data_IF_343009861260
#
_entry.id   IF_343009861260
#
_cell.length_a   1.000
_cell.length_b   1.000
_cell.length_c   1.000
_cell.angle_alpha   90.00
_cell.angle_beta   90.00
_cell.angle_gamma   90.00
#
_symmetry.space_group_name_H-M   'P 1'
#
loop_
_entity.id
_entity.type
_entity.pdbx_description
1 polymer ?
#
# COMPACT_ATOMS: atom_id res chain seq x y z
N UNK A 1 14.72 5.02 1.70
CA UNK A 1 14.50 5.64 0.00
C UNK A 1 13.03 6.57 0.14
N UNK A 2 13.40 7.89 0.23
CA UNK A 2 12.13 8.73 0.30
C UNK A 2 10.99 8.28 -0.82
N UNK A 3 9.76 8.65 -0.92
CA UNK A 3 9.30 9.00 -1.63
C UNK A 3 9.34 9.69 -3.05
N UNK A 4 10.12 11.37 -2.66
CA UNK A 4 10.73 12.25 -4.05
C UNK A 4 11.57 11.28 -4.64
N UNK A 5 12.71 10.53 -4.00
CA UNK A 5 13.90 9.87 -4.29
C UNK A 5 12.84 8.78 -5.61
N UNK A 6 12.23 8.14 -4.92
CA UNK A 6 11.42 6.88 -5.90
C UNK A 6 10.87 7.97 -7.40
N UNK A 7 10.07 8.96 -6.78
CA UNK A 7 9.29 9.16 -8.26
C UNK A 7 10.40 9.85 -9.46
N UNK A 8 11.89 10.53 -8.26
CA UNK A 8 12.56 10.34 -9.45
C UNK A 8 13.39 9.36 -10.15
N UNK A 9 13.46 8.41 -9.32
CA UNK A 9 14.32 7.43 -10.19
C UNK A 9 13.45 6.74 -11.09
N UNK A 10 12.65 6.53 -10.80
CA UNK A 10 11.43 5.63 -11.34
C UNK A 10 10.94 6.53 -12.81
N UNK A 11 11.09 7.85 -12.50
CA UNK A 11 10.73 8.90 -13.65
C UNK A 11 11.97 8.67 -14.93
N UNK A 12 13.13 8.79 -13.94
CA UNK A 12 14.00 9.26 -14.86
C UNK A 12 14.62 7.99 -15.87
N UNK A 13 14.30 6.51 -15.28
CA UNK A 13 14.32 5.26 -15.31
C UNK A 13 13.25 5.20 -17.10
N UNK A 14 12.02 5.88 -16.91
CA UNK A 14 11.47 5.69 -18.57
C UNK A 14 11.44 6.66 -19.04
N UNK A 15 13.10 7.54 -19.48
CA UNK A 15 13.04 8.56 -19.78
C UNK A 15 12.42 9.74 -20.10
N UNK A 16 11.68 10.17 -18.92
CA UNK A 16 10.80 11.22 -18.34
C UNK A 16 11.58 12.78 -17.86
N UNK A 17 11.25 13.78 -18.62
CA UNK A 17 11.22 14.95 -17.71
C UNK A 17 10.36 15.27 -16.26
N UNK A 18 10.69 16.38 -15.65
CA UNK A 18 9.90 16.63 -14.91
C UNK A 18 8.90 16.99 -15.33
N UNK A 19 8.82 18.06 -16.34
CA UNK A 19 7.46 18.62 -17.09
C UNK A 19 6.62 17.65 -17.51
N UNK A 20 7.06 16.37 -18.86
CA UNK A 20 6.63 15.34 -19.20
C UNK A 20 5.61 14.86 -17.49
N UNK A 21 6.13 14.21 -16.88
CA UNK A 21 5.52 13.65 -15.74
C UNK A 21 4.38 14.28 -15.38
N UNK A 22 4.66 16.09 -15.33
CA UNK A 22 3.51 17.18 -14.40
C UNK A 22 2.57 17.13 -15.53
N UNK A 23 2.51 17.18 -16.31
CA UNK A 23 1.69 16.69 -17.76
C UNK A 23 0.99 15.65 -17.88
N UNK A 24 1.17 14.40 -17.31
CA UNK A 24 0.32 12.64 -17.03
C UNK A 24 -0.34 13.15 -16.63
N UNK A 25 0.13 13.61 -14.82
CA UNK A 25 -0.75 13.64 -13.28
C UNK A 25 -1.26 15.18 -13.58
N UNK A 26 -1.45 15.94 -14.32
CA UNK A 26 -2.35 17.32 -14.25
C UNK A 26 -2.14 18.60 -13.36
N UNK A 27 -0.34 18.44 -13.18
CA UNK A 27 0.21 19.59 -11.90
C UNK A 27 1.16 20.29 -12.59
N UNK A 28 1.78 21.21 -11.53
CA UNK A 28 3.08 21.86 -12.64
C UNK A 28 4.05 21.14 -12.68
N UNK A 29 5.30 21.34 -12.88
CA UNK A 29 6.44 20.98 -12.99
C UNK A 29 7.15 21.45 -12.04
N UNK A 30 6.72 22.40 -11.26
CA UNK A 30 7.29 23.04 -9.71
C UNK A 30 6.67 21.60 -8.90
N UNK A 31 5.44 21.58 -8.37
CA UNK A 31 5.02 20.34 -7.80
C UNK A 31 6.12 19.18 -7.89
N UNK A 32 6.34 18.75 -9.24
CA UNK A 32 7.23 17.47 -9.46
C UNK A 32 8.57 17.62 -8.29
N UNK A 33 8.94 19.01 -8.95
CA UNK A 33 10.64 19.02 -8.53
C UNK A 33 10.34 19.40 -7.13
N UNK A 34 9.11 20.04 -6.33
CA UNK A 34 8.87 19.97 -4.98
C UNK A 34 9.03 18.61 -4.30
N UNK A 35 8.27 17.96 -4.87
CA UNK A 35 8.20 16.01 -4.23
C UNK A 35 9.11 15.56 -4.46
N UNK A 36 10.54 15.46 -5.77
CA UNK A 36 11.32 14.95 -5.57
C UNK A 36 12.57 15.62 -5.02
N UNK A 37 12.59 16.99 -4.44
CA UNK A 37 13.42 17.50 -3.45
C UNK A 37 12.90 17.23 -1.83
N UNK A 38 11.86 16.93 -1.72
CA UNK A 38 11.22 16.43 -0.65
C UNK A 38 10.59 18.08 0.27
N UNK A 39 10.96 19.12 -0.25
CA UNK A 39 9.84 19.62 0.36
C UNK A 39 8.48 20.19 0.21
N UNK A 40 7.80 19.03 -0.45
CA UNK A 40 6.41 18.87 -0.04
C UNK A 40 6.43 17.29 0.06
N UNK A 41 4.87 16.51 0.05
CA UNK A 41 4.40 14.98 0.01
C UNK A 41 3.47 14.87 -0.95
N UNK A 42 3.16 14.01 -2.08
CA UNK A 42 2.00 14.22 -2.71
C UNK A 42 1.07 13.57 -1.65
N UNK A 43 -0.24 13.94 -1.48
CA UNK A 43 -1.38 12.93 -0.90
C UNK A 43 -1.55 11.80 -1.79
N UNK A 44 -2.30 10.85 -1.06
CA UNK A 44 -3.24 9.84 -1.17
C UNK A 44 -3.36 9.81 -2.84
N UNK A 45 -4.32 10.09 -3.17
CA UNK A 45 -5.08 10.54 -4.33
C UNK A 45 -3.75 10.61 -5.26
N UNK A 46 -3.12 11.71 -5.32
CA UNK A 46 -1.72 12.07 -6.35
C UNK A 46 -0.98 10.86 -6.19
N UNK A 47 -0.86 9.92 -5.14
CA UNK A 47 0.24 8.76 -5.01
C UNK A 47 -0.42 7.80 -6.31
N UNK A 48 -2.08 8.03 -6.03
CA UNK A 48 -2.22 6.84 -7.77
C UNK A 48 -2.66 7.56 -8.31
N UNK A 49 -2.35 8.72 -8.69
CA UNK A 49 -1.69 9.10 -9.94
C UNK A 49 -0.61 9.04 -10.70
N UNK A 50 0.22 9.00 -9.96
CA UNK A 50 1.64 8.69 -10.07
C UNK A 50 1.79 7.53 -10.26
N UNK A 51 1.57 6.39 -9.20
CA UNK A 51 1.64 5.27 -9.99
C UNK A 51 0.94 4.58 -11.10
N UNK A 52 -0.05 5.20 -11.58
CA UNK A 52 -0.83 4.93 -12.77
C UNK A 52 0.05 5.45 -13.87
N UNK A 53 0.18 6.91 -13.91
CA UNK A 53 0.91 7.17 -14.86
C UNK A 53 2.83 6.70 -14.99
N UNK A 54 3.19 6.11 -13.97
CA UNK A 54 4.56 5.77 -13.38
C UNK A 54 4.53 3.88 -13.71
N UNK A 55 3.33 3.76 -13.99
CA UNK A 55 3.40 2.17 -14.18
C UNK A 55 4.13 1.24 -12.88
N UNK A 56 3.43 1.71 -11.95
CA UNK A 56 4.63 1.28 -11.05
C UNK A 56 3.47 0.70 -9.83
N UNK A 57 3.30 -0.20 -8.42
CA UNK A 57 3.00 -0.40 -7.82
C UNK A 57 2.55 0.71 -6.71
N UNK A 58 1.57 1.08 -6.48
CA UNK A 58 0.96 2.53 -5.45
C UNK A 58 2.15 2.07 -4.36
N UNK A 59 2.04 0.80 -3.32
CA UNK A 59 3.09 0.68 -2.46
C UNK A 59 4.20 1.23 -2.51
N UNK A 60 4.82 0.82 -4.15
CA UNK A 60 6.36 1.46 -3.91
C UNK A 60 6.99 2.83 -3.47
N UNK A 61 5.49 3.82 -3.62
CA UNK A 61 5.37 5.10 -3.55
C UNK A 61 4.95 5.43 -1.61
N UNK A 62 4.25 4.73 -1.44
CA UNK A 62 3.83 4.95 0.25
C UNK A 62 5.05 4.28 1.47
N UNK A 63 5.75 4.44 0.80
CA UNK A 63 6.83 3.88 1.89
C UNK A 63 6.72 3.15 2.74
N UNK A 64 5.77 2.05 2.32
CA UNK A 64 5.55 0.98 2.64
C UNK A 64 6.66 -0.29 3.55
N UNK A 65 6.96 -0.53 4.56
CA UNK A 65 8.18 -1.22 5.14
C UNK A 65 8.55 -2.41 3.82
N UNK A 66 9.78 -2.62 3.24
CA UNK A 66 9.33 -3.64 2.14
C UNK A 66 10.04 -4.82 2.96
N UNK A 67 9.18 -5.75 2.42
CA UNK A 67 8.91 -7.48 2.61
C UNK A 67 8.14 -7.96 2.24
N UNK A 68 7.59 -9.15 2.97
CA UNK A 68 6.19 -9.99 2.39
C UNK A 68 4.69 -9.03 3.10
N UNK A 69 4.03 -8.91 2.73
CA UNK A 69 2.81 -8.31 3.12
C UNK A 69 1.39 -9.20 3.13
N UNK A 70 1.01 -9.20 4.15
CA UNK A 70 -0.56 -10.08 4.55
C UNK A 70 -1.74 -9.69 3.00
N UNK A 71 -1.78 -10.72 2.07
CA UNK A 71 -2.80 -10.72 0.91
C UNK A 71 -4.15 -10.33 1.67
N UNK A 72 -4.72 -10.64 2.89
CA UNK A 72 -5.73 -10.18 3.63
C UNK A 72 -6.01 -8.86 4.18
N UNK A 73 -5.48 -8.83 4.89
CA UNK A 73 -5.25 -7.29 6.15
C UNK A 73 -4.03 -6.25 5.33
N UNK A 74 -3.67 -6.26 4.59
CA UNK A 74 -2.28 -5.67 3.90
C UNK A 74 -1.57 -5.28 4.84
N UNK A 75 -1.38 -6.13 6.19
CA UNK A 75 0.00 -5.41 7.38
C UNK A 75 1.34 -6.33 6.62
N UNK A 76 2.48 -5.66 6.88
CA UNK A 76 3.81 -6.33 6.91
C UNK A 76 3.76 -7.58 7.84
N UNK A 77 4.56 -8.61 7.11
CA UNK A 77 4.83 -9.62 7.98
C UNK A 77 6.44 -9.72 8.55
N UNK A 78 6.70 -9.06 9.38
CA UNK A 78 8.52 -9.15 9.26
C UNK A 78 9.19 -10.00 10.08
N UNK A 79 8.67 -11.34 10.51
CA UNK A 79 9.00 -12.32 10.89
C UNK A 79 8.53 -13.73 10.56
N UNK A 80 9.09 -14.36 10.54
CA UNK A 80 8.67 -16.16 9.96
C UNK A 80 7.68 -16.35 10.81
N UNK A 81 7.41 -16.68 11.88
CA UNK A 81 6.55 -16.74 13.11
C UNK A 81 5.13 -16.65 13.09
N UNK A 82 5.42 -15.18 12.49
CA UNK A 82 4.17 -14.62 12.03
C UNK A 82 3.30 -14.50 10.91
N UNK A 83 3.92 -15.36 9.98
CA UNK A 83 2.77 -15.98 8.70
C UNK A 83 2.13 -16.87 9.41
N UNK A 84 0.95 -17.18 8.49
CA UNK A 84 -0.15 -18.05 8.93
C UNK A 84 0.32 -19.42 8.59
N UNK A 85 -1.01 -20.25 8.60
CA UNK A 85 -0.04 -21.71 8.53
C UNK A 85 -1.66 -22.32 7.36
N UNK A 86 -0.80 -23.39 6.25
CA UNK A 86 -1.27 -23.71 5.42
C UNK A 86 -1.95 -25.13 5.80
N UNK A 87 -2.87 -25.56 5.69
CA UNK A 87 -3.62 -27.08 6.03
C UNK A 87 -2.65 -28.22 6.65
N UNK A 88 -1.52 -28.10 5.66
CA UNK A 88 -0.37 -29.24 6.08
C UNK A 88 1.10 -28.50 7.21
N UNK A 89 0.25 -27.27 7.45
CA UNK A 89 1.30 -26.84 9.08
C UNK A 89 2.39 -26.86 8.32
N UNK A 90 2.84 -26.03 7.24
CA UNK A 90 3.97 -24.94 6.64
C UNK A 90 3.25 -23.65 6.59
N UNK A 91 3.85 -22.72 6.34
CA UNK A 91 4.02 -21.19 6.40
C UNK A 91 3.48 -20.64 5.32
N UNK A 92 2.01 -20.14 5.54
CA UNK A 92 1.73 -19.69 3.98
C UNK A 92 2.90 -18.36 3.86
N UNK A 93 3.13 -18.30 2.91
CA UNK A 93 3.60 -16.77 1.88
C UNK A 93 3.01 -15.61 1.95
N UNK A 94 1.84 -15.90 1.88
CA UNK A 94 1.13 -14.84 1.99
C UNK A 94 0.35 -14.07 2.40
N UNK A 95 -0.31 -14.95 4.07
CA UNK A 95 -1.27 -14.37 4.76
C UNK A 95 -0.32 -14.63 6.59
N UNK A 96 -0.68 -13.38 7.27
CA UNK A 96 -0.25 -13.63 8.82
C UNK A 96 -0.93 -14.59 9.49
N UNK A 97 -0.53 -14.87 10.54
CA UNK A 97 -1.29 -15.91 11.41
C UNK A 97 -2.35 -15.53 12.06
N UNK A 98 -2.55 -14.41 12.13
CA UNK A 98 -4.01 -13.66 12.68
C UNK A 98 -4.78 -13.41 11.87
N UNK A 99 -4.70 -13.67 10.46
CA UNK A 99 -5.61 -13.54 9.09
C UNK A 99 -5.77 -14.84 8.67
N UNK A 100 -5.00 -15.97 8.97
CA UNK A 100 -4.71 -17.61 8.28
C UNK A 100 -3.73 -18.33 9.41
N UNK A 101 -5.39 -19.28 9.39
CA UNK A 101 -4.70 -20.47 10.27
C UNK A 101 -5.26 -21.79 9.73
N UNK A 102 -4.77 -22.67 9.33
CA UNK A 102 -5.09 -23.89 9.15
C UNK A 102 -5.68 -24.07 8.03
N UNK A 103 -5.06 -23.72 6.97
CA UNK A 103 -5.47 -23.35 5.87
C UNK A 103 -6.81 -22.71 5.36
N UNK A 104 -7.30 -21.88 6.20
CA UNK A 104 -8.39 -21.42 6.55
C UNK A 104 -8.26 -19.69 7.24
N UNK A 105 -9.29 -18.52 6.37
CA UNK A 105 -9.18 -17.18 6.63
C UNK A 105 -9.50 -17.23 8.48
N UNK A 106 -9.33 -16.52 9.64
CA UNK A 106 -9.45 -16.44 10.60
C UNK A 106 -9.97 -14.82 10.65
N UNK A 107 -11.27 -14.24 11.91
CA UNK A 107 -10.99 -13.25 11.73
C UNK A 107 -12.83 -12.99 10.77
N UNK A 108 -13.03 -11.52 10.27
CA UNK A 108 -13.95 -11.23 9.89
C UNK A 108 -14.37 -12.44 8.64
N UNK A 109 -15.75 -12.23 8.24
CA UNK A 109 -15.80 -12.86 7.28
C UNK A 109 -15.91 -12.03 5.42
N UNK A 110 -16.39 -10.87 5.98
CA UNK A 110 -16.66 -9.93 4.74
C UNK A 110 -15.51 -8.71 4.70
N UNK A 111 -15.08 -8.01 3.72
CA UNK A 111 -14.18 -6.83 3.52
C UNK A 111 -14.62 -5.98 4.28
N UNK A 112 -15.89 -5.12 4.62
CA UNK A 112 -16.54 -3.93 5.07
C UNK A 112 -16.02 -4.76 6.73
N UNK A 113 -16.74 -5.70 7.01
CA UNK A 113 -16.47 -6.20 8.53
C UNK A 113 -14.64 -5.70 8.64
N UNK A 114 -13.31 -6.31 7.67
CA UNK A 114 -12.50 -6.10 8.33
C UNK A 114 -12.00 -4.62 8.06
N UNK A 115 -12.37 -3.94 7.51
CA UNK A 115 -12.51 -2.50 7.54
C UNK A 115 -12.53 -1.78 8.50
N UNK A 116 -13.62 -2.35 8.90
CA UNK A 116 -14.31 -1.53 10.44
C UNK A 116 -13.67 -2.08 11.56
N UNK A 117 -13.21 -3.03 12.01
CA UNK A 117 -12.63 -4.04 12.78
C UNK A 117 -10.77 -3.33 12.87
N UNK A 118 -10.07 -3.00 11.91
CA UNK A 118 -8.75 -2.59 11.32
C UNK A 118 -8.71 -1.25 11.59
N UNK A 119 -9.39 -0.61 10.77
CA UNK A 119 -9.21 1.06 11.25
C UNK A 119 -8.50 1.51 11.78
N UNK A 120 -9.06 1.32 13.26
CA UNK A 120 -8.85 2.01 14.59
C UNK A 120 -7.53 1.45 14.88
N UNK A 121 -7.36 0.63 14.95
CA UNK A 121 -5.33 -0.25 15.22
C UNK A 121 -4.49 0.45 13.95
N UNK A 122 -5.37 0.60 12.56
CA UNK A 122 -4.13 1.16 11.65
C UNK A 122 -4.05 3.21 11.97
N UNK A 123 -5.16 4.00 12.29
CA UNK A 123 -5.24 5.64 12.49
C UNK A 123 -3.92 5.37 13.84
N UNK A 124 -4.27 4.42 14.66
CA UNK A 124 -3.49 4.48 16.30
C UNK A 124 -2.13 4.45 15.43
N UNK A 125 -1.73 3.25 14.66
CA UNK A 125 -0.24 2.93 14.98
C UNK A 125 0.18 3.70 13.96
N UNK A 126 -0.70 4.55 13.14
CA UNK A 126 0.80 5.83 12.05
C UNK A 126 0.39 6.57 12.61
N UNK A 127 -0.82 7.30 13.47
CA UNK A 127 -0.70 8.59 13.57
C UNK A 127 -1.80 8.99 12.71
N UNK A 128 -2.87 8.80 12.22
CA UNK A 128 -3.68 9.34 11.37
C UNK A 128 -5.28 9.24 12.02
N UNK A 129 -6.28 10.08 11.50
CA UNK A 129 -7.63 9.72 11.62
C UNK A 129 -8.25 8.60 11.29
N UNK A 130 -8.97 8.15 12.32
CA UNK A 130 -10.12 6.98 11.40
C UNK A 130 -10.38 6.91 9.86
N UNK A 131 -11.02 8.35 9.80
CA UNK A 131 -11.63 8.31 8.81
C UNK A 131 -10.38 8.50 7.36
N UNK A 132 -9.20 8.89 7.68
CA UNK A 132 -8.02 8.45 6.88
C UNK A 132 -7.77 7.11 6.55
N UNK A 133 -7.69 6.47 7.61
CA UNK A 133 -7.88 5.03 7.73
C UNK A 133 -8.47 4.18 7.08
N UNK A 134 -10.01 4.30 7.09
CA UNK A 134 -11.01 3.82 6.70
C UNK A 134 -11.13 4.13 4.64
N UNK A 135 -10.26 5.27 4.54
CA UNK A 135 -10.13 5.86 3.24
C UNK A 135 -9.22 4.94 2.51
N UNK A 136 -7.77 5.38 2.91
CA UNK A 136 -7.00 4.20 2.99
C UNK A 136 -7.08 2.81 2.78
N UNK A 137 -7.79 1.88 3.89
CA UNK A 137 -7.76 0.44 3.29
C UNK A 137 -9.10 0.32 2.17
N UNK A 138 -10.30 1.09 2.24
CA UNK A 138 -11.29 1.07 1.30
C UNK A 138 -9.88 0.89 -0.29
N UNK A 139 -9.57 1.85 -0.75
CA UNK A 139 -8.80 1.67 -1.89
C UNK A 139 -7.82 0.73 -1.99
N UNK A 140 -6.69 0.57 -0.72
CA UNK A 140 -6.00 -1.09 -0.85
C UNK A 140 -6.76 -2.08 -1.18
N UNK A 141 -7.13 -2.46 0.29
CA UNK A 141 -7.71 -4.09 0.70
C UNK A 141 -8.32 -4.75 -0.48
N UNK A 142 -9.36 -4.51 -1.17
CA UNK A 142 -9.73 -4.69 -2.77
C UNK A 142 -8.91 -5.60 -3.46
N UNK A 143 -7.69 -5.06 -3.64
CA UNK A 143 -6.94 -5.40 -4.30
C UNK A 143 -5.55 -6.29 -3.62
N UNK A 144 -6.23 -6.92 -3.00
CA UNK A 144 -5.07 -7.98 -1.85
C UNK A 144 -5.82 -9.58 -2.50
N UNK A 145 -4.94 -10.54 -2.77
CA UNK A 145 -5.88 -11.97 -2.93
C UNK A 145 -6.77 -12.57 -2.83
N UNK A 146 -7.32 -12.08 -0.91
CA UNK A 146 -8.53 -12.27 -0.47
C UNK A 146 -9.39 -12.07 -1.13
N UNK A 147 -9.77 -10.31 -1.76
CA UNK A 147 -10.70 -9.98 -1.45
C UNK A 147 -10.57 -9.58 -3.23
N UNK A 148 -9.59 -9.73 -3.91
CA UNK A 148 -10.12 -9.28 -5.52
C UNK A 148 -10.99 -9.99 -6.17
N UNK A 149 -11.49 -11.37 -6.16
CA UNK A 149 -12.17 -12.17 -6.79
C UNK A 149 -13.64 -12.59 -5.97
N UNK A 150 -14.08 -11.82 -5.00
CA UNK A 150 -15.20 -11.57 -3.98
C UNK A 150 -16.42 -10.53 -4.43
#
# INVERSE_FOLDING_TARGET
MSIGEVISQVRESRGLTQSELADRVMVTRQAVSRWETGATTPGIDMCKLLASALDVPVTRLLEAPPGPHCQSCGMPIPGQEQHGLEADGTRSEDYCAWCYEDGAFVGPETLDELIEHSAPYMAEGVHISQDEAISYMTAVLPQLRRWRDQ
#
